data_IF_749590280712
#
_entry.id   IF_749590280712
#
_cell.length_a   1.000
_cell.length_b   1.000
_cell.length_c   1.000
_cell.angle_alpha   90.00
_cell.angle_beta   90.00
_cell.angle_gamma   90.00
#
_symmetry.space_group_name_H-M   'P 1'
#
loop_
_entity.id
_entity.type
_entity.pdbx_description
1 polymer ?
#
# COMPACT_ATOMS: atom_id res chain seq x y z
N UNK A 1 4.75 -5.83 19.40
CA UNK A 1 4.84 -4.11 18.35
C UNK A 1 5.42 -4.22 17.52
N UNK A 2 4.66 -4.18 16.22
CA UNK A 2 5.93 -3.91 14.57
C UNK A 2 6.04 -2.80 13.76
N UNK A 3 7.23 -2.75 13.62
CA UNK A 3 7.38 -0.99 12.66
C UNK A 3 7.92 -1.83 11.38
N UNK A 4 7.75 -1.44 10.42
CA UNK A 4 7.49 -1.23 8.94
C UNK A 4 8.80 -0.16 8.50
N UNK A 5 9.77 -0.24 7.78
CA UNK A 5 10.87 0.71 6.73
C UNK A 5 9.87 0.90 5.72
N UNK A 6 9.71 2.38 5.35
CA UNK A 6 9.14 2.76 4.46
C UNK A 6 9.98 3.73 3.50
N UNK A 7 9.53 3.05 1.77
CA UNK A 7 10.39 3.85 1.13
C UNK A 7 9.44 5.73 0.61
N UNK A 8 8.22 5.21 0.60
CA UNK A 8 7.14 6.26 0.55
C UNK A 8 5.92 6.02 0.84
N UNK A 9 4.94 7.06 0.69
CA UNK A 9 3.98 7.02 1.77
C UNK A 9 2.97 6.51 0.84
N UNK A 10 2.56 6.39 -0.55
CA UNK A 10 1.44 6.02 -1.32
C UNK A 10 2.11 5.06 -2.92
N UNK A 11 1.27 4.42 -3.19
CA UNK A 11 1.35 3.87 -4.33
C UNK A 11 0.18 4.17 -5.62
N UNK A 12 0.39 4.49 -6.42
CA UNK A 12 -0.83 4.85 -7.63
C UNK A 12 -1.52 5.79 -7.17
N UNK A 13 -1.39 6.90 -5.93
CA UNK A 13 -2.15 7.76 -5.61
C UNK A 13 -3.18 7.16 -4.63
N UNK A 14 -2.69 5.84 -4.23
CA UNK A 14 -3.37 5.33 -2.82
C UNK A 14 -2.50 5.59 -1.78
N UNK A 15 -3.10 5.95 -0.73
CA UNK A 15 -1.74 6.29 0.61
C UNK A 15 -2.11 4.93 1.88
N UNK A 16 -0.59 4.35 2.06
CA UNK A 16 -0.86 4.02 2.84
C UNK A 16 -0.42 4.02 4.20
N UNK A 17 -0.59 3.73 5.22
CA UNK A 17 -0.63 4.02 6.74
C UNK A 17 -0.16 2.69 7.35
N UNK A 18 -0.43 2.66 8.46
CA UNK A 18 -0.17 1.46 9.64
C UNK A 18 -1.35 1.02 9.72
N UNK A 19 -2.37 0.83 9.45
CA UNK A 19 -3.72 -0.07 8.50
C UNK A 19 -3.70 -0.77 7.81
N UNK A 20 -3.16 -0.25 6.71
CA UNK A 20 -2.71 -0.61 5.69
C UNK A 20 -1.90 -1.81 5.88
N UNK A 21 -0.48 -2.00 6.22
CA UNK A 21 0.19 -3.01 6.75
C UNK A 21 -0.53 -4.39 7.75
N UNK A 22 -1.82 -3.69 8.62
CA UNK A 22 -2.33 -4.76 9.14
C UNK A 22 -3.83 -5.03 8.59
N UNK A 23 -3.14 -5.00 7.16
CA UNK A 23 -4.62 -5.50 6.22
C UNK A 23 -5.65 -4.74 5.83
N UNK A 24 -5.71 -3.36 6.36
CA UNK A 24 -6.60 -2.71 5.88
C UNK A 24 -6.40 -1.15 4.83
N UNK A 25 -6.97 -1.92 3.59
CA UNK A 25 -6.96 -0.77 2.18
C UNK A 25 -7.99 0.10 2.29
N UNK A 26 -7.77 1.18 2.07
CA UNK A 26 -8.71 2.51 2.13
C UNK A 26 -8.21 3.20 0.66
N UNK A 27 -9.62 2.58 -0.31
CA UNK A 27 -9.54 3.53 -1.87
C UNK A 27 -10.63 4.42 -2.03
N UNK A 28 -10.10 5.90 -2.84
CA UNK A 28 -11.19 7.01 -2.73
C UNK A 28 -12.60 7.31 -3.33
N UNK A 29 -12.46 6.39 -4.08
CA UNK A 29 -13.23 5.79 -5.79
C UNK A 29 -12.82 4.74 -6.20
N UNK A 30 -13.71 4.67 -7.14
CA UNK A 30 -14.11 3.17 -7.91
C UNK A 30 -12.81 2.76 -8.81
N UNK A 31 -11.89 3.82 -9.29
CA UNK A 31 -10.85 3.65 -10.67
C UNK A 31 -9.48 3.42 -9.41
N UNK A 32 -9.77 3.86 -7.75
CA UNK A 32 -8.67 3.23 -7.58
C UNK A 32 -8.96 1.98 -6.86
N UNK A 33 -10.18 1.37 -6.96
CA UNK A 33 -10.13 0.59 -6.44
C UNK A 33 -9.72 -0.77 -7.39
N UNK A 34 -10.52 -0.70 -8.67
CA UNK A 34 -10.28 -1.10 -9.91
C UNK A 34 -8.55 -1.32 -9.79
N UNK A 35 -7.82 -0.38 -10.03
CA UNK A 35 -6.42 -0.35 -9.41
C UNK A 35 -5.95 -1.17 -8.76
N UNK A 36 -6.36 -1.49 -7.29
CA UNK A 36 -6.22 -1.64 -6.23
C UNK A 36 -6.31 -3.43 -6.69
N UNK A 37 -7.16 -3.76 -7.34
CA UNK A 37 -7.76 -5.29 -7.85
C UNK A 37 -6.89 -5.59 -8.71
N UNK A 38 -6.13 -5.01 -10.05
CA UNK A 38 -5.13 -4.90 -10.74
C UNK A 38 -4.17 -5.14 -10.04
N UNK A 39 -3.54 -4.43 -9.36
CA UNK A 39 -2.02 -4.11 -8.74
C UNK A 39 -1.67 -5.63 -8.09
N UNK A 40 -2.97 -5.54 -7.13
CA UNK A 40 -3.20 -6.29 -5.59
C UNK A 40 -2.66 -6.15 -4.71
N UNK A 41 -2.94 -5.99 -3.24
CA UNK A 41 -2.34 -5.38 -2.53
C UNK A 41 -1.35 -6.00 -2.08
N UNK A 42 -0.62 -6.64 -1.71
CA UNK A 42 0.70 -7.20 -1.81
C UNK A 42 1.39 -6.65 -2.20
N UNK A 43 1.68 -6.11 -3.94
CA UNK A 43 2.46 -5.54 -5.02
C UNK A 43 2.07 -4.07 -4.30
N UNK A 44 1.26 -3.58 -3.83
CA UNK A 44 0.53 -2.14 -2.82
C UNK A 44 1.87 -1.98 -2.16
N UNK A 45 1.56 -3.09 -1.13
CA UNK A 45 2.35 -2.87 0.72
C UNK A 45 4.02 -3.03 -0.24
N UNK A 46 4.35 -3.96 -0.96
CA UNK A 46 5.89 -4.07 -1.53
C UNK A 46 6.22 -2.83 -1.55
N UNK A 47 5.39 -1.74 -2.88
CA UNK A 47 5.92 -1.15 -3.49
C UNK A 47 6.02 0.21 -2.55
N UNK A 48 5.90 0.29 -1.25
CA UNK A 48 5.91 1.18 -0.30
C UNK A 48 7.15 1.17 0.92
N UNK A 49 7.65 0.04 0.79
CA UNK A 49 8.14 -0.59 1.87
C UNK A 49 9.73 -0.36 1.42
N UNK A 50 10.94 -0.06 2.33
CA UNK A 50 11.89 -0.32 1.76
C UNK A 50 12.47 -1.55 1.29
N UNK A 51 13.26 -1.58 0.05
CA UNK A 51 13.89 -2.98 -0.02
C UNK A 51 15.24 -3.59 0.32
N UNK A 52 15.60 -4.41 1.19
CA UNK A 52 16.52 -4.63 1.48
C UNK A 52 17.75 -5.56 0.24
N UNK A 53 18.86 -4.62 0.19
CA UNK A 53 19.81 -4.77 -0.64
C UNK A 53 20.79 -6.36 -0.49
#
# INVERSE_FOLDING_TARGET
MMAVPRAQEQCEGISINSLGFAGALLVKDEDQLEQLKAIGPMNILKAVVCSED
#
